data_IF_094887909993
#
_entry.id   IF_094887909993
#
_cell.length_a   1.000
_cell.length_b   1.000
_cell.length_c   1.000
_cell.angle_alpha   90.00
_cell.angle_beta   90.00
_cell.angle_gamma   90.00
#
_symmetry.space_group_name_H-M   'P 1'
#
loop_
_entity.id
_entity.type
_entity.pdbx_description
1 polymer ?
#
# COMPACT_ATOMS: atom_id res chain seq x y z
N UNK A 1 6.78 16.34 9.66
CA UNK A 1 5.65 15.18 9.54
C UNK A 1 6.17 13.82 9.53
N UNK A 2 5.05 13.05 10.05
CA UNK A 2 4.87 11.75 10.09
C UNK A 2 4.27 11.40 8.90
N UNK A 3 5.00 10.60 7.72
CA UNK A 3 4.36 10.07 6.61
C UNK A 3 3.48 8.86 7.39
N UNK A 4 2.33 8.41 6.66
CA UNK A 4 1.53 7.53 6.77
C UNK A 4 2.47 6.27 5.79
N UNK A 5 2.68 5.64 6.62
CA UNK A 5 2.96 3.78 6.26
C UNK A 5 1.72 2.80 6.58
N UNK A 6 1.93 1.73 6.11
CA UNK A 6 0.97 0.45 6.56
C UNK A 6 1.54 -0.47 7.48
N UNK A 7 0.39 -0.51 8.01
CA UNK A 7 0.96 -1.34 9.43
C UNK A 7 0.40 -2.61 9.55
N UNK A 8 0.49 -4.03 10.48
CA UNK A 8 0.10 -4.98 10.15
C UNK A 8 -0.12 -5.25 12.01
N UNK A 9 -1.58 -5.37 12.27
CA UNK A 9 -1.98 -5.60 13.59
C UNK A 9 -1.61 -7.29 13.54
N UNK A 10 -1.57 -8.18 15.06
CA UNK A 10 -1.45 -9.55 14.85
C UNK A 10 -2.78 -9.45 14.94
N UNK A 11 -3.34 -10.77 14.75
CA UNK A 11 -4.68 -11.44 14.69
C UNK A 11 -5.60 -11.01 15.74
N UNK A 12 -5.01 -11.30 17.51
CA UNK A 12 -5.48 -10.65 18.30
C UNK A 12 -5.72 -9.75 18.89
N UNK A 13 -5.40 -8.56 17.86
CA UNK A 13 -5.12 -6.91 17.53
C UNK A 13 -4.22 -6.11 17.88
N UNK A 14 -3.75 -5.03 17.31
CA UNK A 14 -2.60 -4.56 17.48
C UNK A 14 -2.72 -3.55 19.11
N UNK A 15 -3.07 -3.95 20.41
CA UNK A 15 -2.96 -3.63 21.04
C UNK A 15 -3.41 -2.26 21.82
N UNK A 16 -2.99 -1.88 23.42
CA UNK A 16 -3.44 -0.43 23.14
C UNK A 16 -2.44 0.48 22.79
N UNK A 17 -2.77 1.72 22.18
CA UNK A 17 -2.13 2.50 21.29
C UNK A 17 -1.52 1.76 20.16
N UNK A 18 -1.90 0.61 19.81
CA UNK A 18 -1.17 0.32 18.37
C UNK A 18 0.25 -0.96 18.95
N UNK A 19 0.25 -0.71 19.81
CA UNK A 19 1.76 -1.24 20.90
C UNK A 19 2.12 -2.77 20.31
N UNK A 20 1.45 -3.92 19.55
CA UNK A 20 1.77 -4.75 19.01
C UNK A 20 1.50 -4.66 17.09
N UNK A 21 1.49 -3.59 16.58
CA UNK A 21 1.48 -3.27 15.27
C UNK A 21 2.70 -3.13 14.60
N UNK A 22 3.34 -4.32 13.31
CA UNK A 22 4.17 -4.15 12.98
C UNK A 22 4.13 -3.26 11.65
N UNK A 23 5.21 -2.35 11.46
CA UNK A 23 5.20 -1.60 10.50
C UNK A 23 5.52 -2.69 8.87
N UNK A 24 5.30 -2.02 7.47
CA UNK A 24 4.88 -3.02 6.86
C UNK A 24 6.02 -2.09 5.30
N UNK A 25 5.65 -1.18 5.18
CA UNK A 25 6.24 -0.32 4.48
C UNK A 25 7.27 0.75 5.63
N UNK A 26 8.21 1.47 4.74
CA UNK A 26 8.95 2.64 5.80
C UNK A 26 10.23 3.66 4.56
N UNK A 27 9.35 3.85 3.10
CA UNK A 27 9.86 4.69 2.14
C UNK A 27 9.86 5.65 1.89
N UNK A 28 10.24 6.99 1.70
CA UNK A 28 9.55 8.12 1.36
C UNK A 28 8.37 8.93 0.93
N UNK A 29 7.36 7.31 0.74
CA UNK A 29 6.04 7.65 -0.08
C UNK A 29 5.01 7.39 1.10
N UNK A 30 3.53 8.31 0.92
CA UNK A 30 2.51 7.85 1.84
C UNK A 30 1.77 6.89 1.48
N UNK A 31 1.95 5.35 2.19
CA UNK A 31 1.21 4.38 0.97
C UNK A 31 -0.25 3.99 2.09
N UNK A 32 -1.13 4.25 1.09
CA UNK A 32 -2.85 3.58 1.00
C UNK A 32 -3.51 2.33 0.46
N UNK A 33 -4.59 2.13 1.52
CA UNK A 33 -5.62 1.26 0.05
C UNK A 33 -4.51 0.10 0.32
N UNK A 34 -4.53 -1.02 1.49
CA UNK A 34 -3.40 -2.00 1.33
C UNK A 34 -4.40 -3.48 0.86
N UNK A 35 -4.41 -4.15 -0.04
CA UNK A 35 -5.06 -5.22 -0.14
C UNK A 35 -4.37 -6.73 -0.85
N UNK A 36 -4.09 -7.70 0.57
CA UNK A 36 -3.67 -8.84 0.29
C UNK A 36 -4.43 -9.74 -0.75
N UNK A 37 -3.63 -10.67 -1.29
CA UNK A 37 -3.92 -11.12 -2.79
C UNK A 37 -5.00 -12.03 -1.98
N UNK A 38 -6.12 -13.25 -2.63
CA UNK A 38 -6.75 -14.62 -1.45
C UNK A 38 -6.51 -15.63 -1.25
N UNK A 39 -4.18 -15.74 -2.00
CA UNK A 39 -3.80 -16.47 -2.04
C UNK A 39 -2.92 -15.85 -0.57
N UNK A 40 -2.85 -14.59 -0.25
CA UNK A 40 -1.60 -14.36 1.14
C UNK A 40 -0.44 -13.85 0.49
N UNK A 41 -0.28 -14.39 -0.92
CA UNK A 41 1.59 -14.03 -0.95
C UNK A 41 1.82 -12.65 -1.60
N UNK A 42 0.99 -11.94 -1.79
CA UNK A 42 1.15 -10.53 -2.78
C UNK A 42 -0.05 -9.26 -1.76
N UNK A 43 0.30 -7.99 -1.78
CA UNK A 43 -0.03 -7.16 -1.10
C UNK A 43 0.26 -6.13 -1.81
N UNK A 44 -0.66 -5.71 -2.64
CA UNK A 44 -1.38 -4.38 -3.83
C UNK A 44 -1.80 -3.26 -2.72
N UNK A 45 -1.27 -1.66 -2.97
CA UNK A 45 -1.02 -0.47 -2.37
C UNK A 45 -1.32 0.88 -3.20
N UNK A 46 -1.51 2.09 -2.82
CA UNK A 46 -1.18 3.34 -3.41
C UNK A 46 -0.29 3.68 -2.63
N UNK A 47 0.52 4.27 -3.57
CA UNK A 47 1.77 5.57 -2.90
C UNK A 47 1.35 6.61 -3.23
N UNK A 48 1.36 7.98 -2.68
CA UNK A 48 1.73 9.47 -3.13
C UNK A 48 2.58 10.17 -2.51
N UNK A 49 3.33 10.98 -3.80
CA UNK A 49 4.21 11.75 -2.89
C UNK A 49 4.05 12.75 -1.53
N UNK A 50 4.53 12.94 -1.17
CA UNK A 50 4.36 13.91 0.25
C UNK A 50 4.46 15.04 0.14
N UNK A 51 3.81 15.95 0.73
CA UNK A 51 3.10 15.77 1.63
C UNK A 51 1.57 15.50 1.25
N UNK A 52 0.49 14.61 1.48
CA UNK A 52 -0.74 13.98 1.53
C UNK A 52 -1.34 14.38 2.83
N UNK A 53 -2.65 15.27 2.28
CA UNK A 53 -3.21 15.73 3.53
C UNK A 53 -4.37 14.94 3.44
N UNK A 54 -4.71 13.61 3.32
CA UNK A 54 -5.58 12.93 3.77
C UNK A 54 -5.92 11.75 2.38
N UNK A 55 -6.79 11.49 2.45
CA UNK A 55 -6.67 10.26 1.20
C UNK A 55 -8.17 10.63 0.10
N UNK A 56 -8.64 11.55 0.11
CA UNK A 56 -10.10 12.36 -0.76
C UNK A 56 -9.14 12.84 -1.85
N UNK A 57 -8.16 13.09 -2.19
CA UNK A 57 -7.03 13.58 -2.92
C UNK A 57 -7.08 12.73 -4.63
N UNK A 58 -7.27 13.24 -5.58
CA UNK A 58 -7.34 13.18 -7.01
C UNK A 58 -5.97 13.39 -7.46
N UNK A 59 -5.08 12.71 -7.50
CA UNK A 59 -3.59 13.15 -7.63
C UNK A 59 -2.51 12.40 -8.75
N UNK A 60 -1.43 12.55 -8.62
CA UNK A 60 -0.76 11.07 -9.54
C UNK A 60 -0.62 10.09 -8.09
N UNK A 61 -0.97 9.16 -8.15
CA UNK A 61 -0.74 8.06 -7.76
C UNK A 61 0.29 6.90 -8.49
N UNK A 62 0.56 6.24 -7.55
CA UNK A 62 1.56 4.57 -7.36
C UNK A 62 0.73 3.53 -7.13
N UNK A 63 0.38 2.75 -8.45
CA UNK A 63 0.52 1.29 -7.92
C UNK A 63 1.32 0.36 -7.35
N UNK A 64 1.66 0.24 -6.59
CA UNK A 64 2.53 -0.81 -5.85
C UNK A 64 2.24 -1.86 -5.81
N UNK A 65 3.25 -3.42 -5.35
CA UNK A 65 2.83 -4.48 -5.15
C UNK A 65 4.24 -4.86 -4.68
N UNK A 66 4.47 -5.87 -3.51
CA UNK A 66 5.09 -6.44 -2.75
C UNK A 66 4.82 -7.71 -2.28
N UNK A 67 5.55 -8.97 -1.61
CA UNK A 67 5.50 -10.06 -1.05
C UNK A 67 4.76 -9.74 0.20
N UNK A 68 3.64 -10.40 0.91
CA UNK A 68 3.43 -9.81 2.14
C UNK A 68 4.47 -10.50 2.91
N UNK A 69 5.05 -9.73 4.16
CA UNK A 69 5.79 -9.63 4.88
C UNK A 69 5.21 -11.16 5.81
N UNK A 70 6.29 -12.15 6.02
CA UNK A 70 6.36 -13.15 6.16
C UNK A 70 5.93 -12.70 8.15
N UNK A 71 4.85 -13.60 8.82
CA UNK A 71 4.33 -13.12 10.18
C UNK A 71 5.70 -13.54 11.65
N UNK A 72 6.88 -13.83 10.79
CA UNK A 72 7.93 -14.81 11.87
C UNK A 72 9.06 -13.26 11.92
N UNK A 73 9.33 -12.52 10.82
CA UNK A 73 10.50 -11.81 10.40
C UNK A 73 10.03 -10.14 10.90
N UNK A 74 11.11 -9.89 11.35
CA UNK A 74 10.78 -8.42 11.42
C UNK A 74 11.09 -7.56 10.20
N UNK A 75 9.67 -7.01 9.78
CA UNK A 75 9.51 -6.23 8.29
C UNK A 75 11.06 -5.62 7.59
N UNK A 76 11.57 -6.47 6.85
CA UNK A 76 12.94 -5.85 6.70
C UNK A 76 12.30 -4.63 5.40
N UNK A 77 12.46 -3.38 6.41
CA UNK A 77 11.29 -2.48 5.75
C UNK A 77 12.04 -2.07 4.44
N UNK A 78 11.80 -2.41 3.28
CA UNK A 78 12.15 -1.57 2.18
C UNK A 78 12.92 0.31 2.17
N UNK A 79 14.17 -0.10 1.56
CA UNK A 79 14.93 1.57 1.82
C UNK A 79 14.65 1.95 0.46
N UNK A 80 15.08 3.56 0.44
CA UNK A 80 15.25 4.04 -0.49
C UNK A 80 16.65 3.59 -1.76
N UNK A 81 16.97 3.17 -1.36
CA UNK A 81 18.18 2.34 -2.04
C UNK A 81 17.40 1.53 -3.56
N UNK A 82 18.20 1.49 -4.47
CA UNK A 82 17.23 1.39 -5.72
C UNK A 82 17.41 -0.19 -5.75
N UNK A 83 18.36 -1.11 -4.83
CA UNK A 83 18.08 -2.56 -4.48
C UNK A 83 17.07 -3.40 -3.67
N UNK A 84 16.46 -2.04 -3.02
CA UNK A 84 15.33 -2.41 -1.93
C UNK A 84 14.26 -1.68 -2.07
N UNK A 85 13.82 -1.08 -3.03
CA UNK A 85 12.57 -0.32 -3.46
C UNK A 85 11.78 -1.34 -3.81
N UNK A 86 10.39 -1.02 -3.08
CA UNK A 86 8.92 -1.58 -3.80
C UNK A 86 9.00 -1.10 -5.26
N UNK A 87 8.47 -2.15 -5.87
CA UNK A 87 8.12 -2.30 -7.72
C UNK A 87 6.87 -1.38 -7.38
N UNK A 88 7.22 -0.24 -8.30
CA UNK A 88 5.88 0.43 -9.19
C UNK A 88 5.34 -0.36 -10.00
N UNK A 89 4.44 -0.72 -10.08
CA UNK A 89 3.44 -0.95 -11.03
C UNK A 89 3.42 -0.22 -12.48
N UNK A 90 2.45 0.72 -12.03
CA UNK A 90 2.18 1.68 -12.74
C UNK A 90 2.09 3.11 -12.08
N UNK A 91 1.88 4.27 -12.36
CA UNK A 91 1.96 5.36 -12.07
C UNK A 91 0.88 6.10 -12.92
N UNK A 92 -0.55 6.79 -12.59
CA UNK A 92 -1.68 7.66 -13.19
C UNK A 92 -2.21 8.48 -12.46
N UNK A 93 -3.03 9.21 -13.09
CA UNK A 93 -4.19 10.25 -12.34
C UNK A 93 -5.32 9.39 -11.96
N UNK A 94 -5.21 9.46 -10.28
CA UNK A 94 -6.34 8.53 -9.82
C UNK A 94 -6.20 9.01 -7.94
N UNK A 95 -6.29 7.77 -7.17
CA UNK A 95 -6.74 8.52 -5.74
C UNK A 95 -8.09 7.41 -4.74
N UNK A 96 -8.30 8.28 -4.04
CA UNK A 96 -9.89 8.47 -3.82
C UNK A 96 -10.85 7.76 -4.87
N UNK A 97 -11.28 6.33 -4.97
CA UNK A 97 -12.08 5.59 -5.77
C UNK A 97 -11.09 4.34 -6.30
N UNK A 98 -9.96 4.62 -6.20
CA UNK A 98 -8.72 3.80 -7.57
C UNK A 98 -8.98 2.08 -6.57
N UNK A 99 -9.03 2.26 -5.75
CA UNK A 99 -8.67 0.93 -4.95
C UNK A 99 -9.40 0.50 -4.23
N UNK A 100 -10.40 1.61 -3.41
CA UNK A 100 -10.93 1.58 -2.07
C UNK A 100 -11.53 0.18 -1.45
N UNK A 101 -11.88 -0.93 -2.02
CA UNK A 101 -12.19 -2.30 -1.80
C UNK A 101 -11.02 -2.57 -2.40
N UNK A 102 -11.01 -4.22 -1.83
CA UNK A 102 -10.13 -5.36 -2.16
C UNK A 102 -10.99 -5.77 -3.29
N UNK A 103 -9.79 -5.34 -4.59
CA UNK A 103 -10.33 -5.87 -5.92
C UNK A 103 -9.56 -7.04 -6.62
N UNK A 104 -8.92 -7.84 -6.10
CA UNK A 104 -8.30 -8.64 -6.57
C UNK A 104 -9.11 -10.27 -7.10
N UNK A 105 -9.43 -10.53 -7.88
CA UNK A 105 -9.83 -12.05 -8.59
C UNK A 105 -9.54 -13.12 -7.42
N UNK A 106 -10.12 -13.71 -7.32
CA UNK A 106 -10.54 -15.30 -6.36
C UNK A 106 -9.01 -16.20 -6.53
N UNK A 107 -8.68 -15.98 -8.05
CA UNK A 107 -7.37 -17.08 -8.90
C UNK A 107 -6.28 -16.27 -7.78
N UNK A 108 -6.34 -15.37 -7.51
CA UNK A 108 -4.62 -13.86 -7.07
C UNK A 108 -3.98 -13.74 -8.36
N UNK A 109 -4.59 -13.82 -9.67
CA UNK A 109 -3.52 -13.86 -10.91
C UNK A 109 -3.79 -12.20 -11.18
N UNK A 110 -4.82 -11.60 -10.77
CA UNK A 110 -5.48 -10.16 -11.60
C UNK A 110 -6.08 -9.23 -10.42
N UNK A 111 -6.02 -8.09 -10.47
CA UNK A 111 -6.73 -7.32 -9.73
C UNK A 111 -7.32 -6.06 -10.53
N UNK A 112 -8.07 -5.28 -10.23
CA UNK A 112 -8.55 -4.30 -10.82
C UNK A 112 -8.51 -2.68 -10.27
N UNK A 113 -8.27 -1.96 -10.58
CA UNK A 113 -7.89 -0.51 -10.50
C UNK A 113 -8.83 0.59 -11.26
N UNK A 114 -9.31 1.70 -10.43
CA UNK A 114 -9.63 2.80 -11.90
C UNK A 114 -8.57 3.61 -11.79
N UNK A 115 -8.22 4.59 -13.15
CA UNK A 115 -7.37 5.56 -13.12
C UNK A 115 -8.62 6.85 -13.67
N UNK A 116 -8.19 7.85 -13.44
CA UNK A 116 -8.85 9.14 -13.68
C UNK A 116 -8.37 9.31 -15.02
N UNK A 117 -8.79 10.19 -15.97
CA UNK A 117 -8.74 11.56 -17.24
C UNK A 117 -9.39 12.88 -16.81
N UNK A 118 -8.31 13.73 -16.58
CA UNK A 118 -8.84 14.90 -16.65
C UNK A 118 -9.50 15.01 -17.84
N UNK A 119 -10.57 16.32 -18.11
CA UNK A 119 -11.30 16.31 -19.01
C UNK A 119 -11.62 17.68 -18.97
N UNK A 120 -10.90 18.90 -19.48
CA UNK A 120 -10.74 19.63 -20.21
C UNK A 120 -11.99 20.25 -20.84
#
# INVERSE_FOLDING_TARGET
MNLLHLLRPPAEGAGTADAKAERVTGDAQEDWFPHPSPDGKWLVFLSFPPPTKGHDFKTAAQLRMMPVPASSMPAQLPKDDADDAIPVLTQFFGGQGSINVNSWSPDSKRFAFVSYELLS
#
